data_IF_106803614541
#
_entry.id   IF_106803614541
#
_cell.length_a   1.000
_cell.length_b   1.000
_cell.length_c   1.000
_cell.angle_alpha   90.00
_cell.angle_beta   90.00
_cell.angle_gamma   90.00
#
_symmetry.space_group_name_H-M   'P 1'
#
loop_
_entity.id
_entity.type
_entity.pdbx_description
1 polymer ?
#
# COMPACT_ATOMS: atom_id res chain seq x y z
N UNK A 1 0.12 -11.74 -6.38
CA UNK A 1 -0.73 -10.31 -5.97
C UNK A 1 0.43 -9.48 -5.49
N UNK A 2 0.13 -8.02 -5.36
CA UNK A 2 1.35 -6.71 -4.54
C UNK A 2 1.29 -7.57 -3.56
N UNK A 3 2.75 -7.33 -2.98
CA UNK A 3 3.42 -7.72 -1.25
C UNK A 3 2.62 -6.62 -0.50
N UNK A 4 2.05 -5.44 -0.74
CA UNK A 4 1.63 -4.47 0.30
C UNK A 4 -0.05 -4.09 0.41
N UNK A 5 -0.33 -3.86 1.34
CA UNK A 5 -1.51 -3.75 1.70
C UNK A 5 -1.98 -2.11 2.63
N UNK A 6 -2.80 -1.78 2.34
CA UNK A 6 -3.27 -0.23 3.07
C UNK A 6 -4.79 -0.78 4.14
N UNK A 7 -4.40 -0.44 5.46
CA UNK A 7 -5.77 -0.11 5.97
C UNK A 7 -6.74 0.84 5.33
N UNK A 8 -7.80 0.81 5.12
CA UNK A 8 -8.48 1.93 4.58
C UNK A 8 -9.21 3.02 5.62
N UNK A 9 -8.99 2.50 6.86
CA UNK A 9 -9.53 3.49 7.93
C UNK A 9 -8.59 4.57 8.53
N UNK A 10 -7.47 4.49 8.10
CA UNK A 10 -6.11 4.87 9.07
C UNK A 10 -5.38 5.29 8.03
N UNK A 11 -4.85 4.53 6.82
CA UNK A 11 -3.97 5.14 5.74
C UNK A 11 -2.68 4.39 6.08
N UNK A 12 -2.43 3.81 7.30
CA UNK A 12 -1.47 2.66 7.70
C UNK A 12 -1.60 1.54 6.50
N UNK A 13 0.30 1.83 5.73
CA UNK A 13 0.60 0.62 4.89
C UNK A 13 0.82 -0.16 5.43
N UNK A 14 1.23 -1.52 4.94
CA UNK A 14 1.59 -2.85 6.19
C UNK A 14 2.12 -3.99 4.27
N UNK A 15 3.08 -4.61 4.91
CA UNK A 15 3.68 -5.78 4.04
C UNK A 15 2.29 -7.16 4.32
N UNK A 16 2.00 -7.72 2.66
CA UNK A 16 1.30 -9.43 3.37
C UNK A 16 1.58 -10.18 4.39
N UNK A 17 3.29 -10.45 4.22
CA UNK A 17 3.59 -10.84 5.38
C UNK A 17 3.87 -10.42 6.89
N UNK A 18 3.50 -9.64 6.59
CA UNK A 18 3.33 -8.58 8.52
C UNK A 18 1.74 -8.87 8.67
N UNK A 19 0.71 -9.35 8.11
CA UNK A 19 -0.41 -9.36 8.39
C UNK A 19 -0.66 -10.69 8.32
N UNK A 20 0.16 -11.78 7.72
CA UNK A 20 -0.20 -12.71 8.04
C UNK A 20 0.64 -13.54 9.66
N UNK A 21 1.71 -12.75 9.84
CA UNK A 21 2.46 -13.27 10.93
C UNK A 21 1.13 -12.28 12.09
N UNK A 22 0.73 -11.38 11.67
CA UNK A 22 -0.63 -10.89 12.67
C UNK A 22 -1.52 -11.64 12.42
N UNK A 23 -1.95 -12.11 12.40
CA UNK A 23 -3.33 -13.56 12.07
C UNK A 23 -4.27 -12.08 11.22
N UNK A 24 -4.34 -11.29 10.56
CA UNK A 24 -5.18 -10.25 10.19
C UNK A 24 -5.49 -10.56 8.42
N UNK A 25 -5.48 -12.20 8.61
CA UNK A 25 -6.04 -12.50 6.80
C UNK A 25 -6.96 -13.53 7.44
N UNK A 26 -8.13 -13.57 6.38
CA UNK A 26 -9.23 -14.29 6.60
C UNK A 26 -9.04 -15.97 6.21
N UNK A 27 -9.98 -16.40 6.53
CA UNK A 27 -9.78 -17.72 5.80
C UNK A 27 -9.89 -17.87 4.40
N UNK A 28 -9.87 -17.06 3.60
CA UNK A 28 -9.82 -16.91 2.29
C UNK A 28 -8.49 -16.65 1.57
N UNK A 29 -7.67 -16.51 2.98
CA UNK A 29 -6.31 -16.01 2.69
C UNK A 29 -6.03 -14.50 2.02
N UNK A 30 -6.90 -13.64 2.16
CA UNK A 30 -7.03 -12.11 1.73
C UNK A 30 -6.99 -11.27 3.54
N UNK A 31 -6.69 -10.27 3.13
CA UNK A 31 -6.39 -9.48 4.08
C UNK A 31 -7.78 -8.94 4.65
N UNK A 32 -7.89 -8.79 6.18
CA UNK A 32 -9.23 -8.97 6.62
C UNK A 32 -9.41 -7.32 6.65
N UNK A 33 -10.29 -6.70 6.96
CA UNK A 33 -11.11 -5.22 6.99
C UNK A 33 -10.59 -4.99 8.04
N UNK A 34 -10.22 -3.77 7.92
CA UNK A 34 -9.88 -2.67 7.22
C UNK A 34 -8.91 -2.43 6.13
N UNK A 35 -8.45 -3.40 5.87
CA UNK A 35 -7.12 -4.00 5.19
C UNK A 35 -7.26 -4.30 3.58
N UNK A 36 -6.74 -3.82 2.80
CA UNK A 36 -6.54 -3.79 1.53
C UNK A 36 -5.64 -4.76 0.93
N UNK A 37 -5.36 -5.41 -0.26
CA UNK A 37 -4.92 -4.84 -1.10
C UNK A 37 -4.14 -4.37 -2.05
N UNK A 38 -3.13 -3.68 -1.94
CA UNK A 38 -3.09 -2.91 -2.93
C UNK A 38 -2.33 -3.05 -4.37
N UNK A 39 -3.27 -2.56 -4.87
CA UNK A 39 -3.00 -3.44 -6.66
C UNK A 39 -1.67 -3.24 -7.16
N UNK A 40 -1.03 -4.60 -7.70
CA UNK A 40 0.68 -4.08 -8.18
C UNK A 40 1.23 -5.22 -8.47
N UNK A 41 2.32 -5.26 -9.26
CA UNK A 41 3.25 -6.46 -9.36
C UNK A 41 3.72 -7.44 -8.22
N UNK A 42 3.91 -8.60 -8.20
CA UNK A 42 4.34 -9.44 -6.60
C UNK A 42 5.60 -9.28 -6.57
N UNK A 43 6.44 -8.80 -7.24
CA UNK A 43 7.57 -8.43 -7.37
C UNK A 43 8.13 -7.38 -6.70
N UNK A 44 7.10 -6.75 -6.48
CA UNK A 44 7.40 -5.00 -6.11
C UNK A 44 8.40 -5.15 -4.71
N UNK A 45 9.16 -4.31 -4.74
CA UNK A 45 10.26 -3.80 -4.12
C UNK A 45 10.46 -1.91 -3.65
N UNK A 46 10.74 -2.29 -2.12
CA UNK A 46 10.58 -0.43 -2.00
C UNK A 46 11.74 0.01 -2.53
N UNK A 47 13.03 -0.45 -3.52
CA UNK A 47 14.20 0.09 -3.72
C UNK A 47 13.95 0.42 -5.06
N UNK A 48 12.81 0.19 -5.97
CA UNK A 48 12.07 0.88 -7.15
C UNK A 48 11.17 1.07 -7.48
N UNK A 49 10.27 0.73 -5.99
CA UNK A 49 8.55 0.83 -6.27
C UNK A 49 8.52 2.13 -4.98
N UNK A 50 7.83 3.02 -5.27
CA UNK A 50 6.78 3.89 -4.19
C UNK A 50 5.42 3.53 -3.80
N UNK A 51 5.14 3.44 -2.75
CA UNK A 51 3.93 2.70 -2.63
C UNK A 51 3.41 4.31 -2.05
N UNK A 52 2.36 4.68 -2.78
CA UNK A 52 1.41 5.47 -2.62
C UNK A 52 0.42 5.53 -2.05
N UNK A 53 -0.23 6.77 -0.95
CA UNK A 53 -1.07 6.26 -0.65
C UNK A 53 -2.28 7.93 -0.64
N UNK A 54 -3.48 8.10 -1.05
CA UNK A 54 -4.22 8.88 -0.81
C UNK A 54 -5.49 8.92 -0.43
N UNK A 55 -6.19 10.26 0.51
CA UNK A 55 -7.46 10.30 1.02
C UNK A 55 -8.12 10.54 0.52
N UNK A 56 -9.82 9.73 -0.44
CA UNK A 56 -10.45 9.67 -1.66
C UNK A 56 -11.93 9.65 -0.50
N UNK A 57 -12.75 10.70 -0.13
CA UNK A 57 -14.25 10.59 0.32
C UNK A 57 -14.10 9.86 1.33
N UNK A 58 -13.08 10.08 2.86
CA UNK A 58 -13.07 9.47 3.76
C UNK A 58 -12.24 8.45 3.97
N UNK A 59 -11.93 7.50 3.22
CA UNK A 59 -10.95 6.21 3.14
C UNK A 59 -9.70 6.48 2.33
N UNK A 60 -8.62 6.00 2.91
CA UNK A 60 -7.71 5.99 2.63
C UNK A 60 -7.39 4.71 1.07
N UNK A 61 -6.97 4.92 -0.18
CA UNK A 61 -6.67 4.59 -0.79
C UNK A 61 -5.27 3.88 -1.54
N UNK A 62 -4.75 3.30 -1.94
CA UNK A 62 -3.05 2.98 -2.42
C UNK A 62 -3.05 2.66 -3.51
N UNK A 63 -1.78 3.10 -4.19
CA UNK A 63 -1.31 2.82 -5.38
C UNK A 63 0.32 2.11 -5.19
N UNK A 64 0.77 1.23 -6.48
CA UNK A 64 2.27 1.75 -6.25
C UNK A 64 3.10 2.03 -8.00
N UNK A 65 3.64 2.57 -7.70
CA UNK A 65 4.54 3.18 -9.35
C UNK A 65 5.92 3.01 -9.05
N UNK A 66 6.51 3.20 -9.63
CA UNK A 66 7.92 2.83 -10.22
C UNK A 66 8.75 4.76 -9.65
N UNK A 67 9.42 4.64 -8.92
CA UNK A 67 10.51 5.73 -8.02
C UNK A 67 10.94 6.75 -9.41
N UNK A 68 10.69 7.94 -9.40
CA UNK A 68 11.84 9.05 -10.37
C UNK A 68 11.24 9.01 -11.82
N UNK A 69 10.09 8.45 -12.58
CA UNK A 69 9.66 8.51 -12.76
C UNK A 69 8.45 9.52 -13.32
N UNK A 70 7.96 9.79 -14.69
CA UNK A 70 7.11 10.69 -14.46
C UNK A 70 5.55 10.91 -13.93
N UNK A 71 5.36 9.19 -13.57
CA UNK A 71 4.15 8.69 -13.15
C UNK A 71 4.22 9.19 -11.67
N UNK A 72 5.04 8.87 -11.16
CA UNK A 72 5.52 9.40 -9.27
C UNK A 72 5.17 10.50 -9.31
N UNK A 73 6.11 11.23 -9.95
CA UNK A 73 6.00 12.64 -10.16
C UNK A 73 4.40 13.13 -10.21
N UNK A 74 3.60 12.60 -11.30
CA UNK A 74 2.21 13.09 -11.14
C UNK A 74 0.95 12.89 -10.61
N UNK A 75 1.95 11.90 -9.51
CA UNK A 75 0.37 10.98 -8.52
C UNK A 75 1.17 12.16 -7.56
N UNK A 76 2.13 12.96 -7.39
CA UNK A 76 2.34 13.59 -5.87
C UNK A 76 1.82 15.26 -6.49
N UNK A 77 1.97 15.69 -7.31
CA UNK A 77 1.33 16.73 -7.77
C UNK A 77 -0.44 16.33 -7.65
N UNK A 78 -1.25 15.08 -7.82
CA UNK A 78 -2.38 14.83 -7.43
C UNK A 78 -2.60 14.70 -5.88
N UNK A 79 -2.12 15.20 -5.08
CA UNK A 79 -2.04 15.01 -4.03
C UNK A 79 -1.65 13.37 -3.15
N UNK A 80 -1.24 12.54 -3.35
CA UNK A 80 -0.59 11.38 -3.91
C UNK A 80 0.53 11.65 -2.77
N UNK A 81 0.60 10.89 -1.44
CA UNK A 81 1.62 10.56 -0.71
C UNK A 81 2.47 9.39 -0.93
N UNK A 82 3.80 9.99 -0.87
CA UNK A 82 4.53 8.25 -0.63
C UNK A 82 4.80 8.16 0.73
N UNK A 83 4.47 7.05 1.25
CA UNK A 83 4.37 6.34 2.09
C UNK A 83 6.06 6.00 2.63
N UNK A 84 6.98 6.54 3.45
CA UNK A 84 8.08 6.13 3.33
C UNK A 84 8.41 4.66 4.24
N UNK A 85 9.33 4.31 3.75
CA UNK A 85 9.85 2.63 3.98
C UNK A 85 9.67 2.64 5.55
N UNK A 86 10.26 3.16 6.27
CA UNK A 86 10.24 3.32 7.57
C UNK A 86 8.61 3.39 8.60
N UNK A 87 7.64 3.88 7.72
CA UNK A 87 6.47 3.88 7.86
C UNK A 87 5.08 2.42 7.78
N UNK A 88 6.17 1.85 6.65
CA UNK A 88 5.53 0.56 6.34
C UNK A 88 5.59 -0.96 7.48
N UNK A 89 4.79 -0.58 8.03
CA UNK A 89 4.58 -1.34 9.59
C UNK A 89 2.72 -1.30 9.57
N UNK A 90 2.84 -2.32 10.97
CA UNK A 90 1.31 -2.51 11.20
C UNK A 90 0.88 -1.26 12.33
#
# INVERSE_FOLDING_TARGET
MSPFCINTADGRVATRTQLIEAGLMDDAGTPAKPWHPIRGSSDASTLWYAVMRRRERGVFIGSLCVRHQDHHTLLLSRGWEEVPVAEIAL
#
